data_IF_302742769635
#
_entry.id   IF_302742769635
#
_cell.length_a   1.000
_cell.length_b   1.000
_cell.length_c   1.000
_cell.angle_alpha   90.00
_cell.angle_beta   90.00
_cell.angle_gamma   90.00
#
_symmetry.space_group_name_H-M   'P 1'
#
loop_
_entity.id
_entity.type
_entity.pdbx_description
1 polymer ?
#
# COMPACT_ATOMS: atom_id res chain seq x y z
N UNK A 1 -40.79 -4.40 -10.27
CA UNK A 1 -39.72 -4.77 -10.28
C UNK A 1 -38.69 -4.09 -9.69
N UNK A 2 -37.93 -4.12 -8.69
CA UNK A 2 -36.90 -3.26 -7.92
C UNK A 2 -35.23 -4.29 -8.69
N UNK A 3 -34.80 -3.25 -9.38
CA UNK A 3 -33.08 -3.94 -9.23
C UNK A 3 -32.49 -3.31 -8.36
N UNK A 4 -32.05 -4.03 -7.77
CA UNK A 4 -31.04 -3.52 -6.67
C UNK A 4 -29.80 -3.36 -7.46
N UNK A 5 -29.81 -2.20 -7.29
CA UNK A 5 -28.20 -1.34 -8.09
C UNK A 5 -27.00 -1.87 -6.50
N UNK A 6 -26.13 -2.38 -7.00
CA UNK A 6 -25.01 -3.20 -6.61
C UNK A 6 -23.81 -1.51 -6.32
N UNK A 7 -23.43 -0.75 -5.49
CA UNK A 7 -22.59 -0.12 -5.53
C UNK A 7 -21.23 -0.79 -5.10
N UNK A 8 -20.18 -0.75 -6.15
CA UNK A 8 -19.27 -1.32 -6.52
C UNK A 8 -18.09 0.25 -5.54
N UNK A 9 -18.03 0.67 -3.94
CA UNK A 9 -17.53 1.10 -3.71
C UNK A 9 -15.80 0.36 -3.38
N UNK A 10 -14.52 0.38 -4.07
CA UNK A 10 -13.19 0.36 -3.92
C UNK A 10 -12.82 1.34 -2.95
N UNK A 11 -13.31 0.90 -1.80
CA UNK A 11 -12.81 1.61 -0.64
C UNK A 11 -12.53 -0.18 0.32
N UNK A 12 -11.55 -0.17 0.48
CA UNK A 12 -10.86 -2.07 1.64
C UNK A 12 -11.55 -1.36 2.72
N UNK A 13 -13.33 -1.13 3.00
CA UNK A 13 -13.59 -1.54 4.66
C UNK A 13 -13.92 -3.00 4.95
N UNK A 14 -13.27 -3.13 5.68
CA UNK A 14 -14.04 -4.77 6.43
C UNK A 14 -14.58 -4.38 7.34
N UNK A 15 -16.03 -3.94 6.46
CA UNK A 15 -17.22 -3.90 7.60
C UNK A 15 -17.26 -4.98 8.04
N UNK A 16 -17.14 -5.19 9.64
CA UNK A 16 -17.86 -6.31 10.30
C UNK A 16 -19.07 -6.52 10.41
N UNK A 17 -19.99 -7.62 9.58
CA UNK A 17 -21.02 -7.79 10.49
C UNK A 17 -21.05 -7.94 11.97
N UNK A 18 -21.84 -8.04 12.28
CA UNK A 18 -21.79 -8.64 13.91
C UNK A 18 -21.88 -10.42 13.69
N UNK A 19 -20.91 -11.15 14.26
CA UNK A 19 -21.21 -12.43 14.14
C UNK A 19 -21.72 -12.85 14.93
N UNK A 20 -23.25 -13.48 14.19
CA UNK A 20 -24.30 -14.37 14.99
C UNK A 20 -22.64 -15.64 15.11
N UNK A 21 -23.25 -16.00 16.62
CA UNK A 21 -22.29 -17.55 16.89
C UNK A 21 -22.91 -18.60 15.60
N UNK A 22 -21.45 -18.35 14.99
CA UNK A 22 -21.73 -19.32 13.77
C UNK A 22 -21.46 -20.83 14.20
N UNK A 23 -22.21 -21.76 14.86
CA UNK A 23 -22.59 -23.28 15.13
C UNK A 23 -22.41 -24.09 13.66
N UNK A 24 -20.44 -24.14 13.95
CA UNK A 24 -20.00 -25.61 13.30
C UNK A 24 -19.72 -25.15 11.74
N UNK A 25 -18.60 -24.70 11.38
CA UNK A 25 -17.78 -24.71 10.25
C UNK A 25 -16.70 -25.18 10.92
N UNK A 26 -15.65 -26.17 10.11
CA UNK A 26 -14.72 -26.68 10.14
C UNK A 26 -13.69 -26.17 9.83
N UNK A 27 -12.56 -26.94 9.84
CA UNK A 27 -10.92 -26.09 9.40
C UNK A 27 -10.94 -26.26 8.27
N UNK A 28 -11.36 -27.08 7.26
CA UNK A 28 -11.38 -27.69 5.82
C UNK A 28 -12.73 -27.00 5.22
N UNK A 29 -13.74 -26.68 5.97
CA UNK A 29 -15.63 -26.30 5.16
C UNK A 29 -15.44 -25.29 4.71
N UNK A 30 -14.72 -24.42 5.30
CA UNK A 30 -14.81 -22.60 5.73
C UNK A 30 -13.58 -22.19 5.25
N UNK A 31 -12.72 -23.46 4.62
CA UNK A 31 -11.32 -23.12 4.23
C UNK A 31 -11.82 -22.30 2.72
N UNK A 32 -10.58 -21.47 2.13
CA UNK A 32 -10.74 -20.64 0.81
C UNK A 32 -9.60 -20.74 0.47
N UNK A 33 -9.64 -21.10 -1.17
CA UNK A 33 -8.42 -20.75 -1.62
C UNK A 33 -8.63 -20.01 -2.64
N UNK A 34 -7.71 -18.96 -3.15
CA UNK A 34 -7.80 -18.12 -4.86
C UNK A 34 -5.93 -18.10 -5.31
N UNK A 35 -6.04 -18.41 -6.36
CA UNK A 35 -5.00 -18.45 -7.17
C UNK A 35 -5.28 -17.04 -8.00
N UNK A 36 -4.26 -16.08 -7.84
CA UNK A 36 -3.70 -14.47 -8.73
C UNK A 36 -2.99 -14.81 -9.70
N UNK A 37 -3.31 -14.51 -10.66
CA UNK A 37 -2.33 -14.77 -11.85
C UNK A 37 -2.50 -13.24 -12.52
N UNK A 38 -1.09 -12.68 -12.57
CA UNK A 38 -0.41 -11.39 -12.60
C UNK A 38 0.40 -11.29 -13.56
N UNK A 39 0.36 -10.85 -15.07
CA UNK A 39 0.84 -9.95 -16.11
C UNK A 39 1.33 -8.73 -15.87
N UNK A 40 2.87 -8.45 -15.46
CA UNK A 40 3.25 -6.71 -15.60
C UNK A 40 4.11 -6.71 -16.43
N UNK A 41 3.89 -5.62 -16.94
CA UNK A 41 4.54 -4.97 -17.65
C UNK A 41 4.99 -3.86 -17.07
N UNK A 42 6.39 -3.19 -17.11
CA UNK A 42 6.93 -1.91 -16.48
C UNK A 42 7.89 -1.09 -17.40
N UNK A 43 7.28 -0.20 -17.40
CA UNK A 43 8.76 0.61 -18.19
C UNK A 43 8.74 2.07 -17.25
N UNK A 44 9.98 2.25 -17.64
CA UNK A 44 10.70 3.97 -16.94
C UNK A 44 11.62 4.40 -17.53
N UNK A 45 11.33 5.58 -18.49
CA UNK A 45 12.09 6.40 -18.84
C UNK A 45 12.82 7.65 -18.14
N UNK A 46 14.18 7.72 -17.67
CA UNK A 46 14.77 8.72 -17.17
C UNK A 46 15.23 9.83 -17.67
N UNK A 47 14.80 10.54 -17.55
CA UNK A 47 15.63 12.06 -17.89
C UNK A 47 16.15 13.33 -16.65
N UNK A 48 17.30 14.09 -17.15
CA UNK A 48 17.22 15.21 -16.08
C UNK A 48 17.73 14.12 -14.99
N UNK A 49 18.78 13.19 -15.25
CA UNK A 49 18.96 12.05 -14.35
C UNK A 49 20.19 12.59 -12.92
N UNK A 50 19.47 12.45 -11.74
CA UNK A 50 19.80 12.79 -10.37
C UNK A 50 21.05 12.19 -9.96
N UNK A 51 21.87 12.09 -9.43
CA UNK A 51 22.54 11.39 -8.63
C UNK A 51 23.46 10.62 -9.43
N UNK A 52 23.73 9.35 -8.67
CA UNK A 52 25.38 8.26 -9.44
C UNK A 52 24.06 7.37 -10.19
N UNK A 53 23.03 7.34 -10.29
CA UNK A 53 22.55 6.28 -10.84
C UNK A 53 22.80 6.99 -12.83
N UNK A 54 23.35 6.19 -13.74
CA UNK A 54 23.57 6.81 -14.81
C UNK A 54 22.42 6.25 -16.01
N UNK A 55 21.54 5.10 -15.36
CA UNK A 55 20.47 3.90 -16.31
C UNK A 55 19.18 5.30 -16.71
N UNK A 56 19.19 5.43 -17.91
CA UNK A 56 18.06 5.97 -18.87
C UNK A 56 16.68 5.30 -18.79
N UNK A 57 16.77 4.03 -18.62
CA UNK A 57 15.78 3.67 -18.73
C UNK A 57 15.81 2.07 -17.84
N UNK A 58 14.38 1.93 -17.27
CA UNK A 58 14.16 0.55 -16.74
C UNK A 58 12.80 -0.03 -17.35
N UNK A 59 12.95 -1.54 -17.31
CA UNK A 59 11.84 -2.02 -18.31
C UNK A 59 11.88 -3.28 -18.28
N UNK A 60 10.83 -4.19 -17.60
CA UNK A 60 10.62 -5.60 -17.45
C UNK A 60 9.26 -5.78 -17.26
N UNK A 61 9.13 -7.47 -17.98
CA UNK A 61 7.92 -7.72 -17.96
C UNK A 61 8.18 -9.13 -17.23
N UNK A 62 7.22 -9.58 -16.62
CA UNK A 62 7.21 -10.86 -15.60
C UNK A 62 5.73 -11.44 -15.40
N UNK A 63 5.78 -12.75 -14.70
CA UNK A 63 4.58 -13.14 -14.52
C UNK A 63 4.32 -13.78 -12.95
N UNK A 64 3.66 -13.22 -12.59
CA UNK A 64 3.41 -13.62 -11.18
C UNK A 64 2.26 -14.87 -10.79
N UNK A 65 2.28 -15.27 -10.08
CA UNK A 65 1.53 -16.23 -9.22
C UNK A 65 1.28 -16.00 -7.38
N UNK A 66 0.42 -15.65 -6.96
CA UNK A 66 0.01 -15.38 -5.99
C UNK A 66 -1.13 -16.40 -5.69
N UNK A 67 -0.64 -17.55 -4.60
CA UNK A 67 -1.62 -18.24 -3.88
C UNK A 67 -1.88 -17.80 -2.61
N UNK A 68 -3.24 -17.68 -2.27
CA UNK A 68 -3.86 -17.52 -0.94
C UNK A 68 -5.00 -19.08 -0.25
N UNK A 69 -4.58 -19.35 0.30
CA UNK A 69 -4.62 -20.37 0.92
C UNK A 69 -5.53 -20.10 2.87
N UNK A 70 -7.08 -19.74 3.03
CA UNK A 70 -7.15 -19.28 4.39
C UNK A 70 -7.72 -21.21 4.80
N UNK A 71 -7.54 -21.12 5.80
CA UNK A 71 -8.23 -22.63 6.67
C UNK A 71 -9.43 -21.75 7.47
N UNK A 72 -10.33 -22.20 7.78
CA UNK A 72 -11.51 -22.04 8.83
C UNK A 72 -10.74 -22.13 9.99
N UNK A 73 -11.37 -22.63 10.98
CA UNK A 73 -10.75 -22.66 12.51
C UNK A 73 -11.74 -24.12 13.21
N UNK A 74 -10.55 -24.88 13.98
CA UNK A 74 -10.93 -26.15 14.20
C UNK A 74 -12.33 -25.54 15.38
N UNK A 75 -13.10 -26.50 15.71
CA UNK A 75 -14.74 -26.57 16.90
C UNK A 75 -13.64 -26.48 18.26
N UNK A 76 -14.97 -25.82 18.60
CA UNK A 76 -14.33 -25.11 20.45
C UNK A 76 -14.19 -24.00 20.96
N UNK A 77 -14.14 -23.78 22.12
CA UNK A 77 -13.74 -22.47 22.80
C UNK A 77 -13.11 -21.53 21.97
N UNK A 78 -11.86 -22.37 21.83
CA UNK A 78 -10.47 -21.80 21.11
C UNK A 78 -10.42 -22.50 19.66
N UNK A 79 -10.80 -21.72 18.84
CA UNK A 79 -10.43 -22.49 17.31
C UNK A 79 -8.90 -22.21 16.45
N UNK A 80 -8.46 -22.81 15.88
CA UNK A 80 -7.07 -23.17 15.23
C UNK A 80 -6.95 -23.12 14.11
N UNK A 81 -6.50 -22.32 13.09
CA UNK A 81 -6.17 -22.63 11.68
C UNK A 81 -5.09 -22.39 11.26
N UNK A 82 -4.76 -22.53 10.20
CA UNK A 82 -3.27 -21.96 9.36
C UNK A 82 -3.79 -21.28 8.29
N UNK A 83 -3.01 -20.22 8.00
CA UNK A 83 -3.04 -19.67 6.25
C UNK A 83 -1.59 -20.28 5.51
N UNK A 84 -1.80 -20.49 4.05
CA UNK A 84 -0.85 -20.13 3.39
C UNK A 84 -0.34 -19.12 2.46
N UNK A 85 0.21 -18.61 2.04
CA UNK A 85 0.55 -17.24 0.93
C UNK A 85 1.58 -18.00 -0.03
N UNK A 86 1.64 -18.59 -1.06
CA UNK A 86 2.20 -18.84 -2.07
C UNK A 86 2.73 -17.74 -3.05
N UNK A 87 4.11 -17.44 -3.35
CA UNK A 87 4.27 -16.54 -4.34
C UNK A 87 5.19 -17.10 -5.19
N UNK A 88 4.95 -16.81 -6.42
CA UNK A 88 6.13 -16.73 -7.66
C UNK A 88 5.99 -15.66 -8.58
N UNK A 89 7.05 -15.63 -8.79
CA UNK A 89 7.61 -14.82 -9.94
C UNK A 89 8.28 -14.88 -11.03
N UNK A 90 7.88 -15.54 -12.69
CA UNK A 90 8.64 -15.40 -13.45
C UNK A 90 8.75 -14.74 -14.71
N UNK A 91 10.33 -14.44 -15.07
CA UNK A 91 10.38 -13.24 -15.90
C UNK A 91 10.03 -13.23 -17.28
N UNK A 92 9.33 -12.60 -17.83
CA UNK A 92 9.02 -12.89 -19.34
C UNK A 92 10.19 -12.39 -20.20
N UNK A 93 10.92 -10.80 -20.03
CA UNK A 93 11.44 -9.94 -20.51
C UNK A 93 12.26 -9.12 -19.76
N UNK A 94 13.57 -9.64 -19.72
CA UNK A 94 14.83 -8.07 -18.98
C UNK A 94 15.93 -8.36 -19.30
N UNK A 95 16.76 -7.00 -19.44
CA UNK A 95 18.04 -7.13 -19.92
C UNK A 95 18.95 -6.43 -18.83
N UNK A 96 20.31 -6.72 -18.66
CA UNK A 96 20.77 -6.22 -17.75
C UNK A 96 21.44 -4.42 -17.75
N UNK A 97 20.73 -4.04 -18.95
CA UNK A 97 20.64 -2.22 -18.99
C UNK A 97 19.70 -1.43 -18.65
N UNK A 98 18.96 -2.49 -18.32
CA UNK A 98 17.12 -1.66 -18.08
C UNK A 98 16.63 -2.64 -16.97
N UNK A 99 17.02 -3.36 -16.09
CA UNK A 99 16.49 -3.82 -14.98
C UNK A 99 16.27 -2.69 -13.97
N UNK A 100 16.00 -3.38 -12.54
CA UNK A 100 15.67 -2.30 -11.31
C UNK A 100 14.02 -1.70 -11.85
N UNK A 101 13.15 -2.51 -11.97
CA UNK A 101 11.46 -1.98 -12.00
C UNK A 101 10.88 -2.33 -10.42
N UNK A 102 11.69 -3.22 -10.12
CA UNK A 102 11.11 -3.49 -8.67
C UNK A 102 10.26 -4.82 -8.65
N UNK A 103 10.38 -5.56 -9.87
CA UNK A 103 9.26 -6.58 -10.77
C UNK A 103 10.34 -7.88 -9.90
N UNK A 104 11.03 -7.76 -10.36
CA UNK A 104 12.17 -8.92 -10.42
C UNK A 104 13.44 -8.62 -9.48
N UNK A 105 14.00 -9.66 -8.40
CA UNK A 105 15.33 -9.34 -8.23
C UNK A 105 16.20 -9.40 -9.37
N UNK A 106 17.45 -8.26 -8.71
CA UNK A 106 18.71 -7.87 -9.44
C UNK A 106 19.53 -8.88 -8.91
N UNK A 107 20.33 -9.56 -9.83
CA UNK A 107 21.80 -10.40 -9.32
C UNK A 107 23.18 -8.85 -9.28
N UNK A 108 23.97 -9.74 -8.56
CA UNK A 108 25.20 -8.59 -8.43
C UNK A 108 25.85 -8.68 -9.72
N UNK A 109 25.56 -9.58 -10.79
CA UNK A 109 26.07 -8.90 -12.36
C UNK A 109 25.09 -8.35 -13.21
N UNK A 110 23.98 -7.70 -12.80
CA UNK A 110 23.12 -6.74 -12.96
C UNK A 110 21.84 -7.49 -13.71
N UNK A 111 21.64 -8.79 -13.52
CA UNK A 111 20.85 -9.05 -14.66
C UNK A 111 19.57 -9.60 -13.54
N UNK A 112 18.31 -9.58 -14.19
CA UNK A 112 17.24 -9.58 -13.70
C UNK A 112 17.09 -11.11 -12.98
N UNK A 113 16.67 -12.31 -12.16
CA UNK A 113 16.36 -13.85 -12.01
C UNK A 113 14.96 -14.00 -12.70
N UNK A 114 15.69 -15.31 -13.83
CA UNK A 114 14.45 -15.80 -13.94
C UNK A 114 13.31 -16.20 -13.89
N UNK A 115 13.41 -17.00 -12.36
CA UNK A 115 12.39 -16.97 -11.26
C UNK A 115 13.12 -16.74 -9.67
N UNK A 116 11.74 -16.13 -9.23
CA UNK A 116 12.02 -16.22 -7.64
C UNK A 116 10.43 -16.14 -7.02
N UNK A 117 10.92 -17.18 -5.81
CA UNK A 117 9.12 -17.50 -5.21
C UNK A 117 9.45 -17.68 -3.64
N UNK A 118 8.35 -17.64 -2.68
CA UNK A 118 8.40 -17.94 -1.57
C UNK A 118 7.02 -18.98 -1.13
N UNK A 119 7.33 -19.88 -0.34
CA UNK A 119 6.20 -19.75 0.59
C UNK A 119 5.82 -19.36 2.43
N UNK A 120 4.76 -18.60 2.52
CA UNK A 120 4.45 -18.32 3.75
C UNK A 120 3.60 -19.06 4.33
N UNK A 121 3.78 -19.20 6.00
CA UNK A 121 2.60 -19.99 6.57
C UNK A 121 2.48 -18.84 7.74
N UNK A 122 0.79 -19.12 8.08
CA UNK A 122 0.52 -17.93 9.08
C UNK A 122 -0.05 -19.17 10.26
N UNK A 123 -0.18 -19.34 11.53
CA UNK A 123 -0.45 -20.09 12.45
C UNK A 123 -1.53 -18.92 12.90
N UNK A 124 -3.00 -19.67 13.13
CA UNK A 124 -3.79 -18.31 14.33
C UNK A 124 -4.69 -19.39 14.94
N UNK A 125 -5.02 -18.73 16.13
CA UNK A 125 -6.01 -18.78 16.94
C UNK A 125 -6.98 -18.35 17.40
N UNK A 126 -8.17 -18.39 17.47
CA UNK A 126 -9.57 -17.43 17.54
C UNK A 126 -10.13 -18.07 18.83
N UNK A 127 -10.23 -16.87 20.22
CA UNK A 127 -11.06 -17.09 21.16
C UNK A 127 -12.31 -15.36 20.75
N UNK A 128 -13.62 -15.84 21.13
CA UNK A 128 -14.74 -15.09 20.45
C UNK A 128 -13.98 -14.52 19.12
N UNK A 129 -14.45 -13.14 19.48
CA UNK A 129 -13.89 -11.87 18.10
C UNK A 129 -12.40 -11.85 18.36
N UNK A 130 -11.40 -12.09 19.17
CA UNK A 130 -10.42 -11.76 19.22
C UNK A 130 -9.41 -12.84 18.44
N UNK A 131 -8.45 -12.22 17.29
CA UNK A 131 -7.40 -13.43 16.95
C UNK A 131 -6.05 -13.63 17.24
N UNK A 132 -5.17 -14.22 17.69
CA UNK A 132 -3.85 -14.35 17.29
C UNK A 132 -3.41 -14.98 16.00
N UNK A 133 -2.39 -14.23 15.55
CA UNK A 133 -1.47 -14.91 14.70
C UNK A 133 -0.21 -14.80 14.16
N UNK A 134 0.41 -15.83 14.10
CA UNK A 134 1.97 -16.21 14.08
C UNK A 134 2.13 -16.64 12.92
N UNK A 135 3.10 -15.77 11.94
CA UNK A 135 3.93 -16.26 10.29
C UNK A 135 4.00 -14.94 9.80
N UNK A 136 3.98 -15.62 8.39
CA UNK A 136 4.22 -14.39 7.13
C UNK A 136 2.77 -13.73 7.31
N UNK A 137 2.48 -12.40 7.16
CA UNK A 137 1.45 -11.64 6.91
C UNK A 137 1.97 -10.31 6.07
N UNK A 138 1.12 -9.83 5.96
CA UNK A 138 0.80 -9.01 4.88
C UNK A 138 -0.55 -7.60 5.62
N UNK A 139 0.47 -6.53 6.35
CA UNK A 139 -0.51 -5.75 7.32
C UNK A 139 -0.96 -4.60 6.46
N UNK A 140 -2.04 -3.85 6.50
CA UNK A 140 -2.24 -2.77 5.84
C UNK A 140 -2.80 -1.74 7.01
N UNK A 141 -1.71 -0.87 7.85
CA UNK A 141 -1.74 -0.19 8.63
C UNK A 141 -1.34 1.21 8.37
N UNK A 142 -1.56 2.38 8.70
CA UNK A 142 -1.87 3.86 8.42
C UNK A 142 -0.04 3.70 8.71
N UNK A 143 0.69 3.07 9.76
CA UNK A 143 2.10 3.50 9.90
C UNK A 143 2.78 2.02 9.46
N UNK A 144 2.00 1.10 9.13
CA UNK A 144 2.86 -0.04 8.13
C UNK A 144 1.93 -0.43 7.28
N UNK A 145 2.39 -0.27 5.76
CA UNK A 145 1.07 -0.92 4.88
C UNK A 145 2.37 -2.06 3.92
N UNK A 146 2.18 -3.05 3.97
CA UNK A 146 2.36 -4.12 2.56
C UNK A 146 2.37 -3.32 1.68
N UNK A 147 3.07 -3.68 0.81
CA UNK A 147 3.79 -3.37 -0.32
C UNK A 147 2.99 -4.20 -1.63
N UNK A 148 2.11 -3.78 -2.23
CA UNK A 148 1.06 -4.71 -3.31
C UNK A 148 1.09 -4.13 -5.08
N UNK A 149 1.96 -2.90 -5.23
CA UNK A 149 2.30 -1.80 -6.42
C UNK A 149 3.50 -2.55 -7.31
N UNK A 150 4.02 -4.04 -7.50
CA UNK A 150 4.30 -4.65 -7.98
C UNK A 150 3.84 -6.06 -8.06
N UNK A 151 4.68 -7.01 -8.94
CA UNK A 151 4.52 -8.23 -9.58
C UNK A 151 4.40 -8.90 -8.33
N UNK A 152 4.62 -8.86 -6.92
CA UNK A 152 4.56 -9.61 -5.93
C UNK A 152 4.25 -9.01 -4.67
N UNK A 153 3.33 -9.18 -3.77
CA UNK A 153 3.35 -8.60 -2.64
C UNK A 153 4.78 -8.55 -1.67
N UNK A 154 5.28 -7.42 -0.49
CA UNK A 154 5.85 -7.48 0.38
C UNK A 154 4.78 -8.51 1.44
N UNK A 155 5.52 -9.02 2.44
CA UNK A 155 5.39 -9.75 3.30
C UNK A 155 5.91 -8.99 4.88
N UNK A 156 5.19 -9.34 5.84
CA UNK A 156 6.21 -9.27 7.18
C UNK A 156 6.37 -10.81 8.02
N UNK A 157 6.91 -10.95 8.95
CA UNK A 157 6.94 -12.09 9.68
C UNK A 157 6.74 -11.52 11.18
N UNK A 158 6.35 -12.17 11.90
CA UNK A 158 5.77 -11.87 13.46
C UNK A 158 4.75 -12.33 14.00
N UNK A 159 4.12 -11.81 15.19
CA UNK A 159 2.76 -11.95 15.64
C UNK A 159 2.05 -10.77 15.96
N UNK A 160 1.01 -11.38 15.46
CA UNK A 160 -0.40 -10.06 15.60
C UNK A 160 -1.61 -10.32 16.60
N UNK A 161 -2.26 -9.67 17.51
CA UNK A 161 -3.08 -9.93 17.98
C UNK A 161 -4.44 -9.10 17.43
N UNK A 162 -5.30 -9.04 17.08
CA UNK A 162 -6.61 -8.19 16.40
C UNK A 162 -7.69 -8.90 17.17
N UNK A 163 -8.50 -7.29 17.76
CA UNK A 163 -9.62 -7.52 18.72
C UNK A 163 -10.96 -6.85 18.07
N UNK A 164 -11.82 -7.47 17.98
CA UNK A 164 -13.35 -6.79 17.54
C UNK A 164 -14.63 -7.12 18.80
N UNK A 165 -14.28 -7.18 20.17
CA UNK A 165 -15.14 -7.40 21.04
C UNK A 165 -16.05 -6.34 21.04
N UNK A 166 -15.47 -5.08 20.62
CA UNK A 166 -16.27 -3.92 21.14
C UNK A 166 -16.94 -3.84 19.66
N UNK A 167 -18.24 -3.68 19.37
CA UNK A 167 -18.83 -3.16 18.19
C UNK A 167 -18.43 -1.35 17.32
N UNK A 168 -18.21 -1.75 16.19
CA UNK A 168 -17.26 -0.28 15.64
C UNK A 168 -15.90 -0.10 16.18
N UNK A 169 -15.16 -0.97 16.90
CA UNK A 169 -13.97 -0.88 17.53
C UNK A 169 -13.13 -2.13 16.94
N UNK A 170 -12.15 -1.65 16.06
CA UNK A 170 -11.07 -3.00 16.18
C UNK A 170 -9.73 -2.69 16.44
N UNK A 171 -8.69 -3.46 17.56
CA UNK A 171 -7.93 -2.76 18.19
C UNK A 171 -6.95 -3.84 17.54
N UNK A 172 -5.77 -3.49 17.44
CA UNK A 172 -4.01 -4.61 17.08
C UNK A 172 -3.23 -3.72 17.20
N UNK A 173 -2.51 -5.14 17.89
CA UNK A 173 -1.35 -5.23 18.73
C UNK A 173 -0.05 -6.63 17.77
N UNK A 174 1.12 -5.85 17.41
CA UNK A 174 2.16 -6.71 16.73
C UNK A 174 3.83 -6.34 17.30
N UNK A 175 4.65 -7.60 16.81
CA UNK A 175 5.79 -7.55 16.74
C UNK A 175 5.92 -8.04 16.06
N UNK A 176 6.81 -7.38 14.75
CA UNK A 176 7.42 -7.97 13.47
C UNK A 176 8.80 -8.22 13.53
N UNK A 177 9.61 -9.23 13.20
CA UNK A 177 11.11 -9.39 13.60
C UNK A 177 12.01 -9.27 11.89
N UNK A 178 11.16 -9.54 10.95
CA UNK A 178 11.53 -9.75 9.49
C UNK A 178 11.06 -9.45 8.67
N UNK A 179 11.14 -8.43 7.16
CA UNK A 179 10.57 -8.29 5.82
C UNK A 179 11.31 -9.24 4.87
N UNK A 180 10.08 -9.54 3.87
CA UNK A 180 10.51 -9.91 2.94
C UNK A 180 10.08 -8.91 1.83
N UNK A 181 11.12 -8.67 0.96
CA UNK A 181 10.28 -7.42 -0.02
C UNK A 181 10.16 -7.88 -1.15
N UNK A 182 9.34 -7.27 -2.01
CA UNK A 182 8.50 -7.46 -2.99
C UNK A 182 8.92 -8.45 -4.13
N UNK A 183 10.55 -7.95 -4.19
CA UNK A 183 11.22 -8.37 -5.37
C UNK A 183 12.57 -9.22 -4.72
N UNK A 184 12.33 -9.98 -3.69
CA UNK A 184 13.56 -11.12 -2.71
C UNK A 184 12.66 -12.12 -2.02
N UNK A 185 13.25 -12.96 -2.17
CA UNK A 185 13.12 -14.39 -1.22
C UNK A 185 13.43 -14.56 0.20
N UNK A 186 14.11 -13.13 0.72
CA UNK A 186 15.23 -14.04 1.70
C UNK A 186 14.11 -12.93 3.19
N UNK A 187 14.39 -13.06 4.12
CA UNK A 187 13.88 -12.65 5.17
C UNK A 187 15.31 -11.88 5.83
N UNK A 188 14.70 -10.11 5.78
CA UNK A 188 15.59 -9.54 6.06
C UNK A 188 15.03 -8.36 7.19
N UNK A 189 16.10 -7.88 8.18
CA UNK A 189 16.19 -6.51 9.46
C UNK A 189 15.08 -5.73 8.88
N UNK A 190 14.28 -5.23 9.35
CA UNK A 190 13.45 -4.54 8.74
C UNK A 190 14.48 -2.78 8.77
N UNK A 191 14.22 -1.69 7.89
CA UNK A 191 15.16 -0.63 7.54
C UNK A 191 13.92 0.20 7.69
N UNK A 192 14.15 1.36 8.05
CA UNK A 192 13.60 2.92 7.71
C UNK A 192 13.71 3.81 6.10
N UNK A 193 13.40 4.06 5.61
CA UNK A 193 13.62 4.71 4.48
C UNK A 193 12.50 5.75 4.22
N UNK A 194 13.22 7.20 4.07
CA UNK A 194 12.79 8.11 3.37
C UNK A 194 12.80 8.04 1.97
N UNK A 195 11.51 7.94 1.01
CA UNK A 195 11.85 8.16 -0.30
C UNK A 195 12.03 9.61 -0.66
N UNK A 196 13.36 9.53 -2.09
CA UNK A 196 13.76 10.81 -2.30
C UNK A 196 14.11 12.12 -1.80
N UNK A 197 14.50 11.34 -0.37
CA UNK A 197 15.54 12.54 0.42
C UNK A 197 16.42 13.20 0.05
N UNK A 198 16.33 14.43 -0.30
CA UNK A 198 17.62 15.69 -1.45
C UNK A 198 18.61 15.88 -0.39
N UNK A 199 18.10 15.79 1.04
CA UNK A 199 19.25 15.80 2.12
C UNK A 199 20.36 15.47 2.32
N UNK A 200 20.02 13.87 2.74
CA UNK A 200 20.81 12.84 3.39
C UNK A 200 20.38 10.92 2.80
N UNK A 201 20.01 11.03 1.08
CA UNK A 201 19.79 9.59 0.48
C UNK A 201 20.04 8.83 1.49
N UNK A 202 21.04 8.46 2.10
CA UNK A 202 21.92 7.25 2.50
C UNK A 202 21.56 7.28 4.38
N UNK A 203 21.18 7.91 5.27
CA UNK A 203 21.12 8.05 6.42
C UNK A 203 20.60 7.42 6.93
N UNK A 204 19.61 6.64 6.43
CA UNK A 204 18.59 5.62 7.02
C UNK A 204 18.69 4.00 6.59
N UNK A 205 19.41 3.93 5.38
CA UNK A 205 19.62 2.82 4.34
C UNK A 205 20.72 1.20 5.22
N UNK A 206 21.20 1.78 6.24
CA UNK A 206 21.65 0.90 6.77
C UNK A 206 21.99 0.53 8.23
N UNK A 207 20.74 1.01 8.46
CA UNK A 207 20.05 1.11 10.33
C UNK A 207 18.86 0.16 9.76
N UNK A 208 19.41 -1.19 10.55
CA UNK A 208 18.14 -2.07 10.96
C UNK A 208 17.92 -1.84 12.45
N UNK A 209 16.26 -2.00 12.51
CA UNK A 209 15.94 -2.70 13.89
C UNK A 209 15.67 -4.16 13.78
N UNK A 210 15.60 -4.81 15.15
CA UNK A 210 15.49 -6.04 15.03
C UNK A 210 14.21 -6.45 15.50
N UNK A 211 12.98 -5.34 15.67
CA UNK A 211 11.86 -5.81 15.78
C UNK A 211 11.30 -4.27 15.54
N UNK A 212 9.98 -4.64 14.95
CA UNK A 212 8.45 -3.57 14.76
C UNK A 212 7.32 -3.50 15.79
N UNK A 213 7.23 -3.12 16.40
CA UNK A 213 6.23 -2.91 17.45
C UNK A 213 5.17 -2.35 16.85
N UNK A 214 3.54 -2.58 16.87
CA UNK A 214 2.68 -1.68 16.95
C UNK A 214 1.79 -1.89 17.90
N UNK A 215 0.71 -0.93 18.04
CA UNK A 215 -0.32 -0.75 18.61
C UNK A 215 -0.91 0.33 18.18
N UNK A 216 -3.19 0.05 18.15
CA UNK A 216 -3.72 0.77 17.23
C UNK A 216 -5.47 0.37 17.14
N UNK A 217 -6.09 1.10 16.71
CA UNK A 217 -6.89 0.58 16.02
C UNK A 217 -7.73 2.26 15.91
N UNK A 218 -9.19 1.36 15.25
CA UNK A 218 -10.09 2.24 14.30
C UNK A 218 -11.09 2.05 15.20
N UNK A 219 -12.13 3.15 15.22
CA UNK A 219 -13.40 3.35 16.02
C UNK A 219 -14.66 3.59 15.01
N UNK A 220 -15.25 3.11 13.87
CA UNK A 220 -16.26 3.47 13.28
C UNK A 220 -17.46 3.29 14.00
N UNK A 221 -18.12 4.71 13.68
CA UNK A 221 -19.61 5.13 13.97
C UNK A 221 -20.48 5.78 12.85
N UNK A 222 -21.77 6.12 13.69
CA UNK A 222 -23.04 6.64 12.95
C UNK A 222 -23.35 5.84 11.66
N UNK A 223 -23.31 5.23 11.80
CA UNK A 223 -23.43 3.33 11.03
C UNK A 223 -22.06 3.94 9.73
N UNK A 224 -21.00 3.67 10.51
CA UNK A 224 -20.19 3.35 9.65
C UNK A 224 -19.27 4.81 8.59
N UNK A 225 -19.95 5.57 8.77
CA UNK A 225 -19.46 7.15 7.85
C UNK A 225 -18.80 7.87 8.36
N UNK A 226 -18.33 7.46 9.97
CA UNK A 226 -17.41 8.33 10.37
C UNK A 226 -16.67 7.32 11.71
N UNK A 227 -14.87 7.07 10.71
CA UNK A 227 -13.86 6.23 11.53
C UNK A 227 -12.89 7.39 12.09
N UNK A 228 -12.59 7.03 12.93
CA UNK A 228 -11.10 7.41 14.03
C UNK A 228 -10.33 6.84 14.13
N UNK A 229 -8.97 6.95 13.79
CA UNK A 229 -7.76 6.20 14.12
C UNK A 229 -7.05 6.45 14.77
N UNK A 230 -6.38 5.75 15.12
CA UNK A 230 -4.93 6.11 16.10
C UNK A 230 -4.19 4.79 16.30
N UNK A 231 -2.51 5.39 15.65
CA UNK A 231 -1.59 3.87 15.84
C UNK A 231 -0.52 4.78 15.92
N UNK A 232 0.41 3.68 16.64
CA UNK A 232 1.68 3.71 17.21
C UNK A 232 2.37 2.76 16.74
N UNK A 233 3.85 3.06 15.72
CA UNK A 233 4.14 1.88 15.79
C UNK A 233 5.74 2.92 16.34
N UNK A 234 7.38 1.48 16.25
CA UNK A 234 8.30 1.82 16.76
C UNK A 234 8.95 0.84 16.27
N UNK A 235 10.36 1.21 15.44
CA UNK A 235 11.30 0.22 14.61
C UNK A 235 12.17 0.63 15.88
N UNK A 236 12.56 -0.29 16.70
CA UNK A 236 13.71 -0.53 17.78
C UNK A 236 14.91 0.19 17.53
N UNK A 237 15.10 1.32 18.24
CA UNK A 237 16.80 1.91 18.27
C UNK A 237 17.24 2.87 16.84
N UNK A 238 15.38 3.00 16.00
CA UNK A 238 15.45 3.90 15.06
C UNK A 238 14.23 5.25 15.00
N UNK A 239 13.15 4.60 15.36
CA UNK A 239 12.52 5.35 15.16
C UNK A 239 11.02 5.15 15.70
N UNK A 240 9.74 5.97 16.07
CA UNK A 240 8.77 5.48 17.21
C UNK A 240 7.47 7.02 16.12
N UNK A 241 6.59 6.16 15.34
CA UNK A 241 5.44 7.61 14.99
C UNK A 241 4.37 6.64 15.28
N UNK A 242 3.21 7.90 15.30
CA UNK A 242 1.98 8.04 15.58
C UNK A 242 1.26 8.30 14.57
N UNK A 243 0.14 7.74 14.23
CA UNK A 243 -1.05 8.44 13.41
C UNK A 243 -2.37 8.95 14.58
N UNK A 244 -2.68 9.92 14.08
CA UNK A 244 -4.25 10.20 14.19
C UNK A 244 -5.07 10.82 12.68
N UNK A 245 -6.10 9.96 12.93
CA UNK A 245 -6.92 10.02 11.44
C UNK A 245 -8.47 9.62 11.61
N UNK A 246 -9.29 10.76 10.68
CA UNK A 246 -10.49 10.81 10.81
C UNK A 246 -11.16 10.82 9.36
N UNK A 247 -11.70 9.80 9.36
CA UNK A 247 -12.86 9.81 7.73
C UNK A 247 -14.19 9.57 8.03
N UNK A 248 -14.57 10.88 7.41
CA UNK A 248 -15.89 11.12 6.96
C UNK A 248 -16.72 10.79 5.56
N UNK A 249 -18.41 10.26 5.90
CA UNK A 249 -18.84 10.11 4.24
C UNK A 249 -20.36 10.63 4.96
N UNK A 250 -20.50 11.98 3.88
CA UNK A 250 -21.77 12.77 4.39
C UNK A 250 -22.56 12.45 2.79
N UNK A 251 -23.75 11.46 3.15
CA UNK A 251 -24.80 11.79 1.66
C UNK A 251 -25.49 12.54 1.85
N UNK A 252 -25.47 13.65 0.71
CA UNK A 252 -26.14 14.67 0.55
C UNK A 252 -27.28 14.50 -0.69
N UNK A 253 -28.23 13.99 -0.88
CA UNK A 253 -28.98 13.68 -1.85
C UNK A 253 -28.20 12.78 -2.62
N UNK A 254 -27.85 12.94 -4.17
CA UNK A 254 -27.60 12.33 -5.19
C UNK A 254 -26.14 12.52 -4.55
N UNK A 255 -25.61 13.55 -3.68
CA UNK A 255 -24.13 13.83 -3.83
C UNK A 255 -23.60 12.89 -2.91
N UNK A 256 -22.38 12.51 -2.99
CA UNK A 256 -21.65 11.83 -1.62
C UNK A 256 -20.48 12.60 -1.28
N UNK A 257 -20.43 13.57 -0.10
CA UNK A 257 -19.20 14.23 0.15
C UNK A 257 -18.29 13.62 0.84
N UNK A 258 -16.83 13.38 1.37
CA UNK A 258 -16.02 12.58 1.90
C UNK A 258 -15.07 13.67 2.44
N UNK A 259 -14.37 13.05 3.36
CA UNK A 259 -13.19 13.65 3.79
C UNK A 259 -12.31 12.09 4.71
N UNK A 260 -10.70 12.24 4.38
CA UNK A 260 -9.69 11.61 4.94
C UNK A 260 -8.97 12.89 5.31
N UNK A 261 -8.57 12.66 7.32
CA UNK A 261 -7.32 13.74 7.49
C UNK A 261 -7.07 12.61 8.08
N UNK A 262 -5.66 13.12 8.03
CA UNK A 262 -4.38 12.43 8.80
C UNK A 262 -3.27 13.35 9.48
N UNK A 263 -2.75 12.81 10.56
CA UNK A 263 -1.50 13.54 10.95
C UNK A 263 -0.67 12.44 11.75
N UNK A 264 0.49 12.61 11.14
CA UNK A 264 1.75 11.79 11.67
C UNK A 264 2.45 12.75 12.28
N UNK A 265 3.63 11.81 13.40
CA UNK A 265 4.33 12.53 14.00
C UNK A 265 5.47 11.13 14.06
N UNK A 266 6.74 11.47 13.59
CA UNK A 266 7.85 10.44 13.61
C UNK A 266 9.44 11.13 14.66
N UNK A 267 9.64 10.66 15.48
CA UNK A 267 11.09 11.28 16.27
C UNK A 267 12.07 9.84 16.37
N UNK A 268 13.14 10.10 16.98
CA UNK A 268 14.28 8.70 17.20
C UNK A 268 13.49 8.16 18.20
N UNK A 269 14.14 6.95 18.04
CA UNK A 269 13.38 5.57 19.29
C UNK A 269 15.30 5.51 19.88
N UNK A 270 15.03 4.68 21.20
CA UNK A 270 16.05 4.21 21.66
C UNK A 270 17.60 4.40 21.50
N UNK A 271 18.64 4.05 21.26
CA UNK A 271 20.36 4.53 20.25
C UNK A 271 19.77 5.28 19.74
N UNK A 272 19.05 5.47 18.95
CA UNK A 272 19.12 6.95 17.91
C UNK A 272 20.17 6.32 16.89
N UNK A 273 20.28 5.01 16.30
CA UNK A 273 21.19 4.60 15.42
C UNK A 273 21.21 5.49 14.07
N UNK A 274 20.37 5.81 13.92
CA UNK A 274 20.81 7.09 12.58
C UNK A 274 20.56 8.50 13.35
N UNK A 275 20.28 8.88 14.25
CA UNK A 275 20.80 10.24 14.84
C UNK A 275 19.14 10.92 15.00
N UNK A 276 19.16 12.34 15.12
CA UNK A 276 17.75 12.94 15.78
C UNK A 276 16.89 12.83 14.64
N UNK A 277 15.71 12.43 14.64
CA UNK A 277 14.40 12.09 14.01
C UNK A 277 13.39 13.39 14.14
N UNK A 278 12.97 14.37 13.26
CA UNK A 278 11.83 15.24 13.56
C UNK A 278 11.50 15.20 12.28
N UNK A 279 9.81 14.47 11.95
CA UNK A 279 9.22 14.76 10.87
C UNK A 279 7.51 15.13 12.03
N UNK A 280 6.97 15.56 10.75
CA UNK A 280 5.58 15.76 11.19
C UNK A 280 4.91 15.77 9.66
N UNK A 281 3.97 15.46 9.79
CA UNK A 281 2.92 15.24 8.19
C UNK A 281 1.52 15.50 8.58
N UNK A 282 0.95 16.62 7.77
CA UNK A 282 -0.61 16.95 7.77
C UNK A 282 -0.81 16.96 6.89
N UNK A 283 -2.20 15.77 6.23
CA UNK A 283 -3.23 15.73 5.09
C UNK A 283 -4.26 16.13 4.95
N UNK A 284 -4.71 16.48 4.37
CA UNK A 284 -6.59 16.37 4.30
C UNK A 284 -7.11 16.45 2.45
N UNK A 285 -7.97 15.02 2.46
CA UNK A 285 -8.32 15.08 0.76
C UNK A 285 -9.39 15.28 1.10
N UNK A 286 -10.92 15.66 0.49
CA UNK A 286 -12.03 15.73 0.35
C UNK A 286 -12.31 15.18 -0.68
N UNK A 287 -13.41 14.65 -1.19
CA UNK A 287 -13.92 14.23 -2.43
C UNK A 287 -16.19 14.33 -2.30
N UNK A 288 -16.16 14.84 -3.38
CA UNK A 288 -17.14 15.17 -4.17
C UNK A 288 -17.94 14.25 -5.25
N UNK A 289 -18.35 12.94 -5.01
CA UNK A 289 -19.35 12.01 -5.75
C UNK A 289 -20.43 12.20 -5.95
N UNK A 290 -20.70 12.01 -7.42
CA UNK A 290 -21.93 12.60 -7.98
C UNK A 290 -22.56 11.53 -9.23
N UNK A 291 -23.15 10.44 -9.44
CA UNK A 291 -23.17 9.27 -10.20
C UNK A 291 -21.93 8.20 -10.44
N UNK A 292 -21.55 8.57 -11.72
CA UNK A 292 -19.92 8.17 -12.06
C UNK A 292 -18.68 8.94 -11.59
N UNK A 293 -19.15 10.05 -11.28
CA UNK A 293 -18.25 10.92 -11.48
C UNK A 293 -17.48 11.49 -9.92
N UNK A 294 -16.24 11.12 -9.45
CA UNK A 294 -15.94 11.54 -8.10
C UNK A 294 -14.70 12.95 -8.19
N UNK A 295 -14.53 13.75 -8.05
CA UNK A 295 -13.81 14.81 -7.62
C UNK A 295 -13.04 15.00 -6.25
N UNK A 296 -11.72 15.35 -6.72
CA UNK A 296 -11.13 15.33 -5.08
C UNK A 296 -10.06 16.32 -5.29
N UNK A 297 -9.96 16.96 -4.24
CA UNK A 297 -8.94 18.11 -3.95
C UNK A 297 -8.45 17.43 -2.81
N UNK A 298 -6.86 17.88 -2.41
CA UNK A 298 -6.27 17.37 -1.42
C UNK A 298 -4.81 18.59 -1.21
N UNK A 299 -4.91 18.27 0.34
CA UNK A 299 -3.20 19.22 0.58
C UNK A 299 -2.71 18.39 1.70
N UNK A 300 -1.02 18.24 1.44
CA UNK A 300 -0.67 17.93 2.47
C UNK A 300 0.59 18.65 2.62
N UNK A 301 1.42 18.57 3.58
CA UNK A 301 2.47 19.13 4.04
C UNK A 301 3.32 18.14 5.24
N UNK A 302 4.51 18.70 4.51
CA UNK A 302 5.70 18.01 5.68
C UNK A 302 6.55 18.71 6.43
N UNK A 303 6.57 18.85 7.86
CA UNK A 303 7.68 19.34 8.65
C UNK A 303 8.22 18.97 9.53
N UNK A 304 9.37 19.56 10.25
CA UNK A 304 10.36 19.06 11.02
C UNK A 304 11.53 18.86 9.58
N UNK A 305 12.80 18.54 10.20
CA UNK A 305 13.99 18.62 9.76
C UNK A 305 14.23 17.12 8.43
N UNK A 306 13.25 16.17 8.77
CA UNK A 306 13.07 15.03 7.67
C UNK A 306 11.86 14.93 6.96
N UNK A 307 11.92 14.26 6.35
CA UNK A 307 11.04 13.68 5.25
C UNK A 307 9.97 12.22 5.89
N UNK A 308 9.24 12.13 5.63
CA UNK A 308 7.94 11.04 5.82
C UNK A 308 9.00 9.72 6.01
N UNK A 309 8.99 9.41 7.59
CA UNK A 309 9.70 7.69 7.63
C UNK A 309 8.48 6.58 7.20
N UNK A 310 9.41 5.56 6.67
CA UNK A 310 8.61 4.18 6.26
C UNK A 310 9.39 3.26 6.40
N UNK A 311 8.71 1.78 6.75
CA UNK A 311 9.69 0.60 6.46
C UNK A 311 9.87 -0.16 5.11
N UNK A 312 11.27 0.37 4.90
CA UNK A 312 11.51 0.00 2.90
C UNK A 312 10.68 0.59 2.40
N UNK A 313 10.70 0.37 1.31
CA UNK A 313 9.76 0.88 0.02
C UNK A 313 8.19 0.46 -0.08
N UNK A 314 7.66 0.65 1.17
CA UNK A 314 6.16 0.85 1.48
C UNK A 314 5.56 1.63 1.33
N UNK A 315 4.24 1.50 0.91
CA UNK A 315 3.06 2.75 0.71
C UNK A 315 3.06 3.07 1.95
N UNK A 316 2.33 4.32 2.52
CA UNK A 316 1.66 4.58 3.32
C UNK A 316 0.38 5.54 2.96
N UNK A 317 -0.89 5.16 3.49
CA UNK A 317 -2.31 5.95 3.13
C UNK A 317 -2.00 7.60 2.98
N UNK A 318 -1.01 8.23 2.45
CA UNK A 318 -1.04 9.86 2.46
C UNK A 318 -1.62 10.18 1.59
N UNK A 319 -2.16 11.27 1.59
CA UNK A 319 -3.00 12.20 0.73
C UNK A 319 -2.60 12.05 -0.62
N UNK A 320 -0.87 12.80 -0.73
CA UNK A 320 -0.57 13.21 -2.53
C UNK A 320 0.16 12.08 -2.41
N UNK A 321 0.41 10.62 -2.07
CA UNK A 321 1.38 9.78 -2.25
C UNK A 321 0.86 9.12 -4.03
N UNK A 322 1.93 8.86 -4.34
CA UNK A 322 1.68 8.51 -6.39
C UNK A 322 2.52 7.51 -6.35
N UNK A 323 2.23 6.69 -7.32
CA UNK A 323 3.03 5.80 -7.89
C UNK A 323 4.67 6.03 -8.16
N UNK A 324 4.71 7.53 -8.58
CA UNK A 324 5.82 7.83 -9.00
C UNK A 324 7.10 8.52 -7.49
N UNK A 325 6.51 9.54 -7.68
CA UNK A 325 6.81 10.26 -6.38
C UNK A 325 5.64 10.53 -4.99
N UNK A 326 6.87 10.58 -3.81
CA UNK A 326 6.10 10.68 -2.69
C UNK A 326 5.10 11.84 -2.06
N UNK A 327 6.34 12.77 -2.44
CA UNK A 327 5.41 14.24 -2.06
C UNK A 327 5.53 14.28 -0.32
N UNK A 328 6.65 14.02 0.04
CA UNK A 328 6.87 13.65 1.44
C UNK A 328 8.39 13.78 1.82
N UNK A 329 9.02 14.62 0.69
CA UNK A 329 10.79 15.25 1.76
C UNK A 329 10.56 16.19 2.40
N UNK A 330 11.29 16.73 3.21
CA UNK A 330 11.59 17.83 4.33
C UNK A 330 10.73 18.92 3.95
N UNK A 331 10.08 19.49 4.40
CA UNK A 331 9.22 20.75 4.30
C UNK A 331 8.50 21.12 3.03
N UNK A 332 8.35 19.99 2.82
CA UNK A 332 7.63 19.55 1.37
C UNK A 332 5.82 20.13 1.57
N UNK A 333 5.40 21.01 0.70
CA UNK A 333 4.02 21.32 0.64
C UNK A 333 3.47 21.11 -0.59
N UNK A 334 2.27 20.35 -0.66
CA UNK A 334 1.71 19.54 -1.94
C UNK A 334 0.10 19.83 -1.97
N UNK A 335 -0.47 20.15 -3.04
CA UNK A 335 -1.73 19.98 -3.52
C UNK A 335 -2.06 18.80 -4.90
N UNK A 336 -2.95 18.35 -4.34
CA UNK A 336 -4.10 17.77 -5.89
C UNK A 336 -4.63 18.33 -6.22
N UNK A 337 -5.56 17.65 -7.43
CA UNK A 337 -6.45 17.45 -8.36
C UNK A 337 -6.56 16.00 -8.64
N UNK A 338 -7.97 15.54 -8.33
CA UNK A 338 -8.34 14.22 -9.00
C UNK A 338 -9.04 13.91 -9.48
N UNK A 339 -9.70 13.77 -10.72
CA UNK A 339 -10.87 13.00 -11.12
C UNK A 339 -11.13 11.54 -12.10
N UNK A 340 -12.04 11.33 -10.59
CA UNK A 340 -12.40 9.05 -11.50
C UNK A 340 -13.66 9.65 -12.18
N UNK A 341 -13.74 8.50 -13.32
CA UNK A 341 -15.12 8.08 -13.67
C UNK A 341 -15.59 6.97 -13.99
N UNK A 342 -16.18 6.30 -13.20
CA UNK A 342 -17.32 4.80 -13.63
C UNK A 342 -18.13 5.14 -14.81
N UNK A 343 -17.77 4.01 -16.11
CA UNK A 343 -18.23 4.19 -17.18
C UNK A 343 -19.62 3.51 -17.01
N UNK A 344 -20.14 3.03 -16.45
CA UNK A 344 -20.89 2.00 -15.96
C UNK A 344 -22.23 2.53 -15.98
N UNK A 345 -22.36 3.99 -15.80
CA UNK A 345 -23.36 5.16 -16.22
C UNK A 345 -23.90 5.10 -17.39
N UNK A 346 -22.81 5.24 -18.49
CA UNK A 346 -22.63 5.65 -19.99
C UNK A 346 -22.93 4.12 -20.93
N UNK A 347 -23.20 2.97 -20.23
CA UNK A 347 -23.15 1.85 -20.87
C UNK A 347 -22.21 0.87 -20.87
N UNK A 348 -21.05 1.18 -20.40
CA UNK A 348 -19.39 0.67 -20.21
C UNK A 348 -18.97 -0.04 -19.18
N UNK A 349 -20.08 -1.05 -18.31
CA UNK A 349 -19.68 -1.68 -16.97
C UNK A 349 -18.47 -2.11 -16.94
N UNK A 350 -17.73 -1.77 -15.73
CA UNK A 350 -16.18 -2.33 -15.82
C UNK A 350 -14.67 -1.64 -16.13
N UNK A 351 -15.35 -0.53 -17.00
CA UNK A 351 -14.44 0.62 -17.79
C UNK A 351 -14.34 1.74 -16.55
N UNK A 352 -13.36 2.00 -15.91
CA UNK A 352 -13.22 3.48 -14.96
C UNK A 352 -11.65 3.78 -15.20
N UNK A 353 -11.59 5.13 -15.49
CA UNK A 353 -10.53 5.84 -15.56
C UNK A 353 -10.52 6.88 -13.83
N UNK A 354 -8.84 7.18 -14.15
CA UNK A 354 -8.56 8.36 -13.23
C UNK A 354 -8.02 9.26 -13.69
N UNK A 355 -7.61 10.53 -13.63
CA UNK A 355 -6.73 11.40 -13.94
C UNK A 355 -6.49 12.19 -12.35
N UNK A 356 -5.09 12.45 -12.33
CA UNK A 356 -4.65 12.95 -11.01
C UNK A 356 -3.28 13.81 -11.34
N UNK A 357 -3.35 14.91 -10.64
CA UNK A 357 -2.33 16.14 -10.86
C UNK A 357 -1.85 16.37 -9.18
N UNK A 358 -0.57 16.13 -9.32
CA UNK A 358 -0.20 16.66 -7.98
C UNK A 358 1.07 18.03 -8.04
N UNK A 359 1.41 18.20 -7.43
CA UNK A 359 2.48 19.63 -7.08
C UNK A 359 3.17 19.56 -5.74
N UNK A 360 3.97 19.64 -5.89
CA UNK A 360 4.72 20.06 -4.43
C UNK A 360 6.22 21.18 -4.58
N UNK A 361 6.23 22.08 -3.78
CA UNK A 361 6.94 23.16 -3.46
C UNK A 361 7.43 22.67 -2.32
N UNK A 362 8.34 23.84 -1.64
CA UNK A 362 9.42 24.23 -0.48
C UNK A 362 10.12 22.95 -0.10
N UNK A 363 10.54 22.33 -1.15
CA UNK A 363 11.00 21.10 -0.77
C UNK A 363 12.67 21.76 0.38
N UNK A 364 13.35 21.53 1.36
CA UNK A 364 14.85 21.61 1.55
C UNK A 364 15.32 20.58 0.95
N UNK A 365 16.36 21.45 -0.14
CA UNK A 365 17.43 20.35 -0.48
C UNK A 365 18.32 20.72 0.20
N UNK A 366 18.78 21.03 1.66
CA UNK A 366 20.09 20.86 2.13
C UNK A 366 20.90 21.83 1.52
N UNK A 367 22.11 21.16 1.61
CA UNK A 367 23.39 21.59 0.94
C UNK A 367 23.18 22.32 -0.57
N UNK A 368 21.91 22.11 -1.02
CA UNK A 368 22.08 22.41 -2.26
C UNK A 368 21.59 24.26 -2.58
N UNK A 369 21.48 24.58 -1.37
CA UNK A 369 20.83 25.58 -1.21
C UNK A 369 20.25 26.60 -2.31
N UNK A 370 18.61 25.27 -2.63
CA UNK A 370 17.35 25.91 -3.64
C UNK A 370 16.19 25.38 -2.85
N UNK A 371 14.82 26.08 -3.07
CA UNK A 371 13.97 25.48 -2.97
C UNK A 371 13.63 24.34 -3.98
N UNK A 372 13.37 23.10 -3.50
CA UNK A 372 12.71 21.98 -4.36
C UNK A 372 11.31 22.29 -4.68
N UNK A 373 11.06 21.60 -6.11
CA UNK A 373 9.91 21.63 -6.69
C UNK A 373 9.47 20.13 -7.13
N UNK A 374 8.35 19.55 -7.12
CA UNK A 374 8.28 18.37 -8.47
C UNK A 374 6.77 18.40 -8.15
N UNK A 375 6.11 17.82 -9.65
CA UNK A 375 4.79 17.20 -9.99
C UNK A 375 4.91 16.43 -10.37
N UNK A 376 3.78 15.13 -10.15
CA UNK A 376 3.39 14.50 -11.35
C UNK A 376 2.01 14.18 -11.81
N UNK A 377 2.22 13.76 -13.00
CA UNK A 377 0.44 13.27 -13.85
C UNK A 377 -0.02 12.45 -13.94
N UNK A 378 -0.81 11.86 -12.88
CA UNK A 378 -1.04 10.17 -13.47
C UNK A 378 -2.66 9.97 -14.52
N UNK A 379 -2.59 8.87 -15.52
CA UNK A 379 -3.69 8.38 -15.83
C UNK A 379 -3.88 7.11 -15.34
N UNK A 380 -4.76 6.47 -15.52
CA UNK A 380 -5.10 5.55 -14.99
C UNK A 380 -6.15 4.79 -15.84
N UNK A 381 -6.43 3.80 -16.82
CA UNK A 381 -7.78 3.41 -17.39
C UNK A 381 -7.53 1.46 -16.86
N UNK A 382 -9.19 1.19 -16.34
CA UNK A 382 -8.86 -0.46 -16.24
C UNK A 382 -10.09 -0.28 -16.27
N UNK A 383 -10.32 -1.78 -17.15
CA UNK A 383 -11.77 -2.60 -17.54
C UNK A 383 -11.44 -3.51 -16.66
N UNK A 384 -12.56 -3.99 -16.22
CA UNK A 384 -12.54 -5.87 -15.57
C UNK A 384 -14.03 -6.20 -16.47
N UNK A 385 -13.53 -7.10 -17.19
CA UNK A 385 -14.74 -8.27 -17.78
C UNK A 385 -15.91 -8.67 -16.71
N UNK A 386 -16.71 -8.54 -17.72
CA UNK A 386 -17.96 -8.64 -16.32
C UNK A 386 -18.73 -9.80 -17.05
N UNK A 387 -18.48 -10.85 -17.67
CA UNK A 387 -19.27 -12.37 -18.05
C UNK A 387 -18.62 -12.85 -19.18
N UNK A 388 -18.92 -14.05 -19.56
CA UNK A 388 -17.84 -15.33 -19.96
C UNK A 388 -16.65 -16.06 -19.60
N UNK A 389 -16.28 -16.82 -19.90
CA UNK A 389 -14.93 -17.53 -19.61
C UNK A 389 -13.91 -16.78 -18.34
N UNK A 390 -13.71 -15.10 -19.30
CA UNK A 390 -12.86 -14.38 -18.80
C UNK A 390 -13.31 -13.45 -17.77
N UNK A 391 -14.26 -13.78 -17.05
CA UNK A 391 -15.26 -13.03 -16.01
C UNK A 391 -14.31 -12.38 -14.82
N UNK A 392 -14.04 -11.13 -14.34
CA UNK A 392 -13.19 -10.96 -13.46
C UNK A 392 -11.49 -11.25 -13.79
N UNK A 393 -10.89 -11.03 -15.21
CA UNK A 393 -10.04 -10.53 -15.65
C UNK A 393 -9.85 -9.04 -15.52
N UNK A 394 -9.06 -8.70 -15.21
CA UNK A 394 -8.82 -6.88 -14.90
C UNK A 394 -7.81 -6.65 -16.08
N UNK A 395 -7.73 -5.45 -16.73
CA UNK A 395 -6.41 -4.93 -17.44
C UNK A 395 -6.72 -3.74 -17.03
N UNK A 396 -4.97 -3.20 -17.09
CA UNK A 396 -5.01 -1.69 -16.47
C UNK A 396 -3.73 -1.38 -16.59
N UNK A 397 -4.01 -0.29 -17.67
CA UNK A 397 -2.65 0.81 -18.15
C UNK A 397 -2.48 1.99 -17.09
N UNK A 398 -1.54 2.31 -16.86
CA UNK A 398 -1.16 3.41 -16.13
C UNK A 398 -0.05 4.24 -16.48
N UNK A 399 -0.22 5.66 -17.18
CA UNK A 399 0.52 6.21 -17.40
C UNK A 399 1.33 7.67 -16.23
N UNK A 400 2.19 7.46 -15.91
CA UNK A 400 2.71 8.55 -15.34
C UNK A 400 3.61 9.75 -15.77
N UNK A 401 3.73 11.06 -15.21
CA UNK A 401 5.06 11.97 -15.97
C UNK A 401 5.30 12.79 -14.12
N UNK A 402 6.35 12.55 -14.25
CA UNK A 402 6.95 12.96 -12.94
C UNK A 402 7.90 13.96 -13.26
N UNK A 403 7.97 15.18 -12.55
CA UNK A 403 9.45 16.38 -13.22
C UNK A 403 10.13 16.87 -11.50
N UNK A 404 10.78 17.31 -11.58
CA UNK A 404 11.62 17.76 -10.39
C UNK A 404 12.55 18.67 -10.84
N UNK A 405 13.18 19.47 -9.99
CA UNK A 405 14.94 20.45 -9.64
C UNK A 405 15.44 19.20 -8.73
N UNK A 406 15.01 18.83 -7.99
CA UNK A 406 15.74 17.99 -7.53
C UNK A 406 16.18 16.48 -7.17
N UNK A 407 15.02 15.79 -7.91
CA UNK A 407 14.70 14.50 -8.65
C UNK A 407 14.79 13.66 -9.57
N UNK A 408 14.85 12.84 -10.11
CA UNK A 408 15.16 12.12 -11.39
C UNK A 408 13.62 12.21 -12.07
N UNK A 409 13.76 13.20 -13.67
CA UNK A 409 12.72 13.17 -13.84
C UNK A 409 11.79 11.30 -14.67
N UNK A 410 10.94 10.87 -15.01
CA UNK A 410 10.29 9.98 -15.14
C UNK A 410 9.23 10.19 -15.67
N UNK A 411 9.39 9.13 -16.86
CA UNK A 411 7.82 8.67 -17.93
C UNK A 411 7.51 7.33 -17.53
N UNK A 412 6.46 6.85 -16.88
CA UNK A 412 6.24 5.66 -16.82
C UNK A 412 5.39 5.24 -17.58
N UNK A 413 4.60 3.95 -17.92
CA UNK A 413 3.92 3.22 -18.12
C UNK A 413 3.59 2.05 -17.56
N UNK A 414 2.91 1.32 -17.28
CA UNK A 414 2.20 -0.31 -16.79
C UNK A 414 1.22 -0.59 -17.27
N UNK A 415 1.35 -1.87 -18.28
CA UNK A 415 0.10 -2.56 -18.24
C UNK A 415 0.06 -3.81 -17.23
N UNK A 416 -1.07 -4.24 -16.59
CA UNK A 416 -1.10 -5.07 -15.78
C UNK A 416 -2.24 -6.13 -15.93
N UNK A 417 -2.22 -6.92 -16.39
CA UNK A 417 -3.51 -7.68 -15.68
C UNK A 417 -3.67 -8.99 -15.44
N UNK A 418 -4.54 -8.89 -14.26
CA UNK A 418 -5.16 -9.78 -13.31
C UNK A 418 -6.35 -10.74 -13.53
N UNK A 419 -5.96 -12.04 -13.26
CA UNK A 419 -7.13 -12.96 -13.17
C UNK A 419 -6.70 -13.44 -12.26
N UNK A 420 -8.20 -13.39 -10.73
CA UNK A 420 -8.18 -13.90 -9.72
C UNK A 420 -9.15 -15.07 -10.32
N UNK A 421 -8.33 -16.04 -9.75
CA UNK A 421 -9.35 -17.74 -9.96
C UNK A 421 -9.72 -17.85 -8.62
N UNK A 422 -11.01 -18.08 -8.33
CA UNK A 422 -11.49 -18.85 -6.76
C UNK A 422 -11.28 -20.61 -7.11
N UNK A 423 -10.31 -21.05 -6.35
CA UNK A 423 -10.43 -22.58 -6.20
C UNK A 423 -11.29 -23.69 -5.14
N UNK A 424 -12.06 -22.75 -4.35
CA UNK A 424 -13.24 -23.63 -3.75
C UNK A 424 -13.02 -22.17 -2.16
#
# INVERSE_FOLDING_TARGET
>A
MKRKQQLAISVAMAGGLPSALAVGGGLIEDSTATLQLRNYYFMRDFSDIQGRNQQSKAEEWAQGFILNFKSGYTPGPVGFGLDVLGLMGVKLDSNSDRTNTGLLPVHDDGKAASEYGRLGLTLKARFSSTELRYGEQTPNLPILAHTDNRLLPQTYRGTTLISREIPGLTLQAGRLNTAVMRNSTDHQKMTALIINDPINPRRLAYATGDHYNYIGGDYSFNANRTTLSFWQGQLEDIYQQRFYGIKHALPLGAWTLSSDIGYFTATEDGHSKVGNLDNQLAYGLFSAKYKGHTFHVGYQGVYGDDGFLRIGDTLSPLGNELPTYQFSAPDERSWQIRYDFDFAGVGLPGLTSTLRYVKGDNVDTGARGFEGEDWERDLDLAYTIQSGPLKNVSIRWRNATARSNYATDIDENRLIVNYPIKLF
#
